data_IF_904102762592
#
_entry.id   IF_904102762592
#
_cell.length_a   1.000
_cell.length_b   1.000
_cell.length_c   1.000
_cell.angle_alpha   90.00
_cell.angle_beta   90.00
_cell.angle_gamma   90.00
#
_symmetry.space_group_name_H-M   'P 1'
#
loop_
_entity.id
_entity.type
_entity.pdbx_description
1 polymer ?
#
# COMPACT_ATOMS: atom_id res chain seq x y z
N UNK A 1 2.80 33.83 28.77
CA UNK A 1 2.73 33.55 27.21
C UNK A 1 2.43 32.13 26.67
N UNK A 2 1.86 31.10 26.64
CA UNK A 2 0.89 31.75 25.82
C UNK A 2 0.36 31.14 24.47
N UNK A 3 0.13 29.89 24.06
CA UNK A 3 -0.39 28.81 23.23
C UNK A 3 -1.05 27.81 23.71
N UNK A 4 -2.07 27.71 23.47
CA UNK A 4 -2.96 26.71 23.89
C UNK A 4 -3.44 25.78 22.12
N UNK A 5 -3.17 24.87 21.34
CA UNK A 5 -3.17 24.15 20.40
C UNK A 5 -4.36 24.16 20.10
N UNK A 6 -5.03 24.35 19.74
CA UNK A 6 -6.59 24.01 19.83
C UNK A 6 -7.28 22.04 19.67
N UNK A 7 -7.65 21.50 20.40
CA UNK A 7 -7.88 20.64 19.86
C UNK A 7 -9.18 20.69 19.23
N UNK A 8 -9.73 20.36 18.35
CA UNK A 8 -10.47 19.81 17.84
C UNK A 8 -11.64 18.55 18.36
N UNK A 9 -12.38 19.04 19.14
CA UNK A 9 -13.26 17.78 19.88
C UNK A 9 -14.39 18.04 18.81
N UNK A 10 -14.52 17.08 18.00
CA UNK A 10 -15.96 16.57 17.64
C UNK A 10 -17.04 16.77 18.32
N UNK A 11 -18.26 17.83 18.26
CA UNK A 11 -19.32 17.87 19.42
C UNK A 11 -20.23 16.66 18.92
N UNK A 12 -20.16 16.02 20.35
CA UNK A 12 -21.02 15.02 20.41
C UNK A 12 -22.89 15.70 20.76
N UNK A 13 -23.71 15.44 19.29
CA UNK A 13 -24.72 15.76 19.32
C UNK A 13 -26.02 14.91 19.76
N UNK A 14 -26.88 15.80 20.29
CA UNK A 14 -27.99 15.36 21.67
C UNK A 14 -29.50 14.40 20.66
N UNK A 15 -29.48 13.59 21.25
CA UNK A 15 -30.94 12.71 20.80
C UNK A 15 -31.95 13.71 20.70
N UNK A 16 -32.45 14.19 19.40
CA UNK A 16 -33.61 14.41 19.21
C UNK A 16 -35.16 13.45 19.50
N UNK A 17 -35.91 13.44 20.10
CA UNK A 17 -37.11 12.93 20.37
C UNK A 17 -37.79 13.61 19.19
N UNK A 18 -38.72 13.73 17.91
CA UNK A 18 -39.56 13.90 17.22
C UNK A 18 -40.76 12.62 17.39
N UNK A 19 -41.97 12.50 17.95
CA UNK A 19 -42.63 11.91 16.93
C UNK A 19 -43.78 12.59 16.05
N UNK A 20 -44.38 11.71 15.07
CA UNK A 20 -44.79 12.08 14.48
C UNK A 20 -45.47 11.14 13.39
N UNK A 21 -46.88 10.50 13.75
CA UNK A 21 -47.89 10.03 13.35
C UNK A 21 -47.64 9.58 11.53
N UNK A 22 -48.26 8.61 11.77
CA UNK A 22 -48.56 7.32 10.21
C UNK A 22 -49.52 8.25 8.81
N UNK A 23 -49.04 8.18 7.91
CA UNK A 23 -50.21 8.69 7.37
C UNK A 23 -49.64 7.61 5.99
N UNK A 24 -50.05 6.10 5.85
CA UNK A 24 -50.28 5.32 4.77
C UNK A 24 -50.46 5.72 3.53
N UNK A 25 -49.86 5.83 2.43
CA UNK A 25 -50.53 6.45 1.24
C UNK A 25 -49.48 5.49 -0.14
N UNK A 26 -49.98 4.95 -0.90
CA UNK A 26 -49.66 3.63 -1.74
C UNK A 26 -49.03 4.55 -3.08
N UNK A 27 -47.81 4.21 -2.80
CA UNK A 27 -46.73 4.55 -4.45
C UNK A 27 -45.93 3.54 -3.94
N UNK A 28 -45.84 2.52 -5.10
CA UNK A 28 -44.59 1.45 -5.55
C UNK A 28 -44.03 2.18 -6.72
N UNK A 29 -43.40 3.99 -6.02
CA UNK A 29 -42.61 4.32 -6.63
C UNK A 29 -41.40 3.01 -6.86
N UNK A 30 -41.16 2.41 -7.99
CA UNK A 30 -39.89 1.97 -8.29
C UNK A 30 -38.49 2.44 -7.82
N UNK A 31 -37.69 2.45 -6.85
CA UNK A 31 -36.60 2.97 -6.25
C UNK A 31 -35.95 2.24 -7.32
N UNK A 32 -35.63 3.54 -7.99
CA UNK A 32 -34.50 3.62 -9.14
C UNK A 32 -33.13 3.82 -8.16
N UNK A 33 -32.46 2.43 -8.09
CA UNK A 33 -31.42 2.61 -7.64
C UNK A 33 -30.62 2.78 -8.18
N UNK A 34 -29.66 3.86 -8.54
CA UNK A 34 -28.89 4.80 -9.36
C UNK A 34 -27.81 3.65 -9.85
N UNK A 35 -27.31 3.61 -10.98
CA UNK A 35 -26.66 2.16 -11.81
C UNK A 35 -25.43 2.39 -11.17
N UNK A 36 -24.75 1.12 -10.69
CA UNK A 36 -23.41 1.07 -9.94
C UNK A 36 -22.63 1.98 -10.32
N UNK A 37 -21.51 2.56 -9.70
CA UNK A 37 -20.39 3.68 -10.25
C UNK A 37 -19.73 2.39 -11.41
N UNK A 38 -18.98 3.31 -12.73
CA UNK A 38 -18.60 2.13 -13.24
C UNK A 38 -17.06 1.70 -12.78
N UNK A 39 -16.24 2.17 -11.48
CA UNK A 39 -15.58 1.56 -11.05
C UNK A 39 -16.01 -0.06 -10.01
N UNK A 40 -17.57 -0.04 -9.63
CA UNK A 40 -17.52 -1.37 -9.56
C UNK A 40 -17.31 -2.51 -10.27
N UNK A 41 -17.51 -1.69 -11.26
CA UNK A 41 -17.81 -3.06 -12.40
C UNK A 41 -16.02 -3.80 -13.01
N UNK A 42 -15.34 -3.02 -12.33
CA UNK A 42 -13.94 -3.01 -12.58
C UNK A 42 -13.35 -3.73 -11.42
N UNK A 43 -13.79 -3.37 -10.46
CA UNK A 43 -13.25 -4.39 -9.19
C UNK A 43 -13.45 -5.60 -9.33
N UNK A 44 -14.46 -5.90 -10.27
CA UNK A 44 -15.32 -7.03 -9.86
C UNK A 44 -14.52 -8.15 -11.80
N UNK A 45 -13.34 -7.23 -12.59
CA UNK A 45 -12.25 -7.65 -13.72
C UNK A 45 -11.59 -8.65 -12.85
N UNK A 46 -11.26 -9.94 -14.04
CA UNK A 46 -10.21 -11.12 -14.34
C UNK A 46 -9.02 -10.45 -14.18
N UNK A 47 -8.52 -8.94 -14.46
CA UNK A 47 -7.36 -8.67 -14.97
C UNK A 47 -7.09 -7.98 -14.26
N UNK A 48 -5.62 -7.73 -13.79
CA UNK A 48 -5.11 -6.89 -12.23
C UNK A 48 -4.88 -5.68 -12.80
N UNK A 49 -4.17 -5.64 -13.95
CA UNK A 49 -4.35 -4.01 -14.70
C UNK A 49 -6.13 -3.14 -14.40
N UNK A 50 -7.18 -3.82 -14.61
CA UNK A 50 -8.15 -3.48 -14.73
C UNK A 50 -8.63 -3.57 -13.40
N UNK A 51 -8.31 -4.07 -12.76
CA UNK A 51 -8.23 -4.29 -10.65
C UNK A 51 -7.66 -2.88 -10.22
N UNK A 52 -6.63 -2.76 -10.83
CA UNK A 52 -5.95 -1.55 -10.07
C UNK A 52 -6.39 -0.21 -11.12
N UNK A 53 -6.87 -0.21 -11.84
CA UNK A 53 -7.23 1.02 -12.23
C UNK A 53 -8.89 1.29 -11.61
N UNK A 54 -9.67 0.29 -11.27
CA UNK A 54 -10.92 0.26 -10.80
C UNK A 54 -10.55 0.67 -9.24
N UNK A 55 -9.65 0.27 -8.78
CA UNK A 55 -9.08 0.84 -7.39
C UNK A 55 -8.63 2.68 -7.12
N UNK A 56 -8.14 2.85 -8.57
CA UNK A 56 -7.78 4.00 -8.20
C UNK A 56 -8.95 4.80 -8.86
N UNK A 57 -10.05 4.61 -9.36
CA UNK A 57 -11.30 5.08 -9.92
C UNK A 57 -11.89 5.31 -8.27
N UNK A 58 -11.81 4.53 -7.58
CA UNK A 58 -12.24 4.27 -6.30
C UNK A 58 -11.41 5.28 -5.20
N UNK A 59 -10.42 5.70 -5.62
CA UNK A 59 -9.57 6.51 -4.50
C UNK A 59 -10.28 7.86 -5.40
N UNK A 60 -10.62 7.87 -6.23
CA UNK A 60 -10.97 9.49 -6.88
C UNK A 60 -12.69 9.66 -6.43
N UNK A 61 -13.06 9.09 -6.70
CA UNK A 61 -14.70 8.69 -6.26
C UNK A 61 -14.61 9.04 -4.29
N UNK A 62 -14.66 8.59 -4.01
CA UNK A 62 -13.86 8.61 -2.19
C UNK A 62 -13.17 9.82 -1.62
N UNK A 63 -12.83 10.81 -3.02
CA UNK A 63 -12.69 12.51 -2.38
C UNK A 63 -13.88 13.05 -2.05
N UNK A 64 -15.64 12.52 -3.38
CA UNK A 64 -16.47 13.10 -3.24
C UNK A 64 -17.49 12.50 -2.16
N UNK A 65 -18.09 13.37 -0.53
CA UNK A 65 -18.56 12.62 0.34
C UNK A 65 -20.15 11.96 -0.23
N UNK A 66 -20.54 12.56 -1.79
CA UNK A 66 -22.18 12.47 -2.09
C UNK A 66 -21.85 10.71 -2.86
N UNK A 67 -20.81 9.84 -3.12
CA UNK A 67 -20.21 8.82 -3.39
C UNK A 67 -20.01 7.67 -2.57
N UNK A 68 -19.97 8.39 -1.08
CA UNK A 68 -19.83 7.16 -0.04
C UNK A 68 -21.11 6.31 0.30
N UNK A 69 -22.20 6.60 0.28
CA UNK A 69 -23.49 6.04 0.36
C UNK A 69 -23.43 5.33 -0.44
N UNK A 70 -23.37 5.19 -2.16
CA UNK A 70 -23.17 4.40 -2.92
C UNK A 70 -22.18 3.03 -3.31
N UNK A 71 -21.10 3.46 -2.82
CA UNK A 71 -19.80 3.04 -2.58
C UNK A 71 -20.05 1.80 -1.43
N UNK A 72 -21.03 2.42 -0.64
CA UNK A 72 -20.89 1.61 0.54
C UNK A 72 -21.84 0.56 0.65
N UNK A 73 -23.35 1.02 -0.22
CA UNK A 73 -23.81 -0.23 -1.00
C UNK A 73 -24.05 -1.07 -1.50
N UNK A 74 -22.75 -0.65 -2.54
CA UNK A 74 -21.95 -2.03 -3.44
C UNK A 74 -21.20 -2.25 -2.78
N UNK A 75 -20.93 -2.63 -1.41
CA UNK A 75 -19.93 -3.52 -1.11
C UNK A 75 -18.31 -3.29 -1.03
N UNK A 76 -18.06 -2.08 -2.00
CA UNK A 76 -16.39 -1.25 -2.13
C UNK A 76 -15.61 -1.51 -1.25
N UNK A 77 -15.81 -1.02 0.40
CA UNK A 77 -15.05 -1.66 0.93
C UNK A 77 -14.17 -2.77 1.25
N UNK A 78 -15.20 -3.96 1.22
CA UNK A 78 -15.49 -5.27 1.91
C UNK A 78 -14.49 -5.80 0.49
N UNK A 79 -15.05 -5.48 -0.81
CA UNK A 79 -14.29 -5.99 -2.20
C UNK A 79 -12.26 -5.55 -2.03
N UNK A 80 -12.50 -4.28 -1.81
CA UNK A 80 -11.25 -3.48 -2.04
C UNK A 80 -10.25 -4.41 -0.82
N UNK A 81 -11.47 -4.79 0.86
CA UNK A 81 -10.17 -6.02 1.16
C UNK A 81 -9.73 -7.09 1.28
N UNK A 82 -10.90 -7.47 0.17
CA UNK A 82 -10.83 -9.38 -0.79
C UNK A 82 -9.15 -8.63 -1.27
N UNK A 83 -8.98 -7.26 -2.10
CA UNK A 83 -8.19 -6.98 -3.58
C UNK A 83 -6.85 -6.62 -2.76
N UNK A 84 -7.05 -6.66 -1.45
CA UNK A 84 -5.81 -5.66 -0.76
C UNK A 84 -4.86 -6.98 -0.19
N UNK A 85 -5.59 -8.27 0.40
CA UNK A 85 -5.52 -9.18 0.85
C UNK A 85 -5.08 -10.64 0.35
N UNK A 86 -6.19 -10.72 -1.00
CA UNK A 86 -5.74 -11.94 -1.74
C UNK A 86 -5.46 -11.95 -2.79
N UNK A 87 -4.89 -10.62 -3.30
CA UNK A 87 -4.03 -10.56 -4.30
C UNK A 87 -3.92 -11.43 -5.24
N UNK A 88 -4.06 -11.87 -5.99
CA UNK A 88 -4.00 -13.12 -6.38
C UNK A 88 -2.41 -13.82 -6.90
N UNK A 89 -1.96 -14.60 -6.21
CA UNK A 89 -0.63 -14.92 -6.65
C UNK A 89 -0.99 -16.44 -7.73
N UNK A 90 -2.13 -16.59 -8.26
CA UNK A 90 -2.53 -17.80 -9.05
C UNK A 90 -3.40 -16.68 -10.35
N UNK A 91 -2.14 -16.01 -11.11
CA UNK A 91 -2.28 -16.01 -12.09
C UNK A 91 -1.11 -16.74 -13.07
N UNK A 92 -1.27 -17.84 -12.97
CA UNK A 92 -0.15 -18.67 -13.78
C UNK A 92 -1.40 -19.80 -14.19
N UNK A 93 -1.50 -19.69 -15.32
CA UNK A 93 -2.05 -20.73 -16.89
C UNK A 93 -3.06 -20.38 -17.77
N UNK A 94 -2.60 -20.46 -18.55
CA UNK A 94 -2.91 -20.06 -20.29
C UNK A 94 -2.70 -18.18 -20.39
N UNK A 95 -1.22 -18.35 -20.97
CA UNK A 95 -1.58 -18.94 -22.83
C UNK A 95 0.52 -19.54 -22.68
N UNK A 96 -0.12 -20.94 -22.79
CA UNK A 96 1.32 -21.64 -23.95
C UNK A 96 0.25 -21.57 -25.14
N UNK A 97 0.33 -20.55 -25.88
CA UNK A 97 -0.14 -20.27 -27.32
C UNK A 97 1.37 -19.88 -27.61
N UNK A 98 2.16 -20.46 -28.73
CA UNK A 98 2.89 -20.08 -30.00
C UNK A 98 2.98 -18.73 -30.15
N UNK A 99 3.80 -17.82 -30.19
CA UNK A 99 3.72 -17.01 -31.50
C UNK A 99 5.13 -16.23 -30.67
N UNK A 100 6.11 -15.99 -31.42
CA UNK A 100 7.19 -14.95 -32.16
C UNK A 100 7.70 -13.76 -31.47
N UNK A 101 8.65 -14.15 -30.94
CA UNK A 101 9.72 -12.73 -30.89
C UNK A 101 8.91 -11.19 -30.65
N UNK A 102 8.77 -10.41 -29.41
CA UNK A 102 9.17 -9.39 -28.95
C UNK A 102 9.43 -9.60 -27.57
N UNK A 103 10.92 -9.07 -27.47
CA UNK A 103 12.00 -9.10 -26.21
C UNK A 103 11.28 -7.88 -25.27
N UNK A 104 10.56 -8.09 -25.08
CA UNK A 104 9.97 -7.62 -23.19
C UNK A 104 10.83 -8.93 -22.57
N UNK A 105 11.70 -8.04 -21.60
CA UNK A 105 11.84 -9.10 -20.20
C UNK A 105 10.74 -9.24 -19.31
N UNK A 106 10.37 -10.43 -18.76
CA UNK A 106 9.26 -10.83 -18.31
C UNK A 106 8.64 -10.15 -16.79
N UNK A 107 7.88 -8.92 -17.17
CA UNK A 107 7.49 -8.40 -16.24
C UNK A 107 7.09 -9.24 -15.18
N UNK A 108 8.02 -9.27 -13.76
CA UNK A 108 7.68 -10.37 -13.05
C UNK A 108 6.30 -9.95 -12.58
N UNK A 109 5.60 -11.47 -12.51
CA UNK A 109 4.47 -11.77 -12.08
C UNK A 109 3.66 -10.61 -10.55
N UNK A 110 4.91 -10.76 -9.52
CA UNK A 110 5.25 -9.96 -8.60
C UNK A 110 4.85 -8.54 -8.26
N UNK A 111 5.37 -7.91 -9.22
CA UNK A 111 5.06 -6.64 -9.31
C UNK A 111 3.54 -6.11 -9.30
N UNK A 112 3.12 -6.80 -10.09
CA UNK A 112 1.31 -6.19 -10.43
C UNK A 112 0.38 -6.30 -8.93
N UNK A 113 1.42 -7.35 -8.08
CA UNK A 113 0.65 -7.31 -6.46
C UNK A 113 0.54 -6.44 -5.96
N UNK A 114 2.00 -5.93 -5.75
CA UNK A 114 2.63 -5.01 -4.92
C UNK A 114 1.57 -3.28 -5.89
N UNK A 115 0.97 -3.14 -6.76
CA UNK A 115 0.76 -2.07 -7.51
C UNK A 115 -0.91 -2.26 -7.22
N UNK A 116 -1.40 -3.41 -7.25
CA UNK A 116 -2.95 -3.25 -6.88
C UNK A 116 -2.66 -3.14 -5.28
N UNK A 117 -1.54 -3.31 -4.71
CA UNK A 117 -1.88 -3.49 -3.07
C UNK A 117 -2.02 -1.87 -2.80
N UNK A 118 -1.04 -1.27 -3.78
CA UNK A 118 -0.46 0.31 -3.55
C UNK A 118 -2.15 0.66 -3.67
N UNK A 119 -3.07 0.56 -5.02
CA UNK A 119 -3.60 1.07 -5.35
C UNK A 119 -5.10 0.57 -4.17
N UNK A 120 -5.29 -0.39 -3.92
CA UNK A 120 -6.51 -0.97 -3.02
C UNK A 120 -5.98 -0.30 -1.63
N UNK A 121 -5.08 0.05 -0.99
CA UNK A 121 -4.73 0.87 0.58
C UNK A 121 -5.19 2.21 0.19
N UNK A 122 -4.83 2.77 -0.73
CA UNK A 122 -4.78 4.13 -1.38
C UNK A 122 -6.37 4.18 -1.26
N UNK A 123 -7.21 3.45 -1.94
CA UNK A 123 -8.79 3.91 -2.17
C UNK A 123 -9.56 3.52 -0.91
N UNK A 124 -8.70 2.60 0.22
CA UNK A 124 -9.56 2.18 1.14
C UNK A 124 -9.17 3.47 2.59
N UNK A 125 -8.04 3.75 2.21
CA UNK A 125 -7.48 5.10 3.01
C UNK A 125 -8.46 6.22 2.86
N UNK A 126 -8.67 6.51 1.14
CA UNK A 126 -9.71 7.73 1.11
C UNK A 126 -11.07 7.42 1.40
N UNK A 127 -11.26 6.28 1.38
CA UNK A 127 -13.01 5.50 2.17
C UNK A 127 -12.82 5.83 3.86
N UNK A 128 -11.90 5.45 4.05
CA UNK A 128 -11.56 5.97 5.85
C UNK A 128 -11.71 7.10 6.04
N UNK A 129 -10.83 8.19 5.65
CA UNK A 129 -10.67 9.35 5.58
C UNK A 129 -12.19 10.20 5.34
N UNK A 130 -12.67 9.99 4.44
CA UNK A 130 -13.88 10.75 3.80
C UNK A 130 -15.03 10.40 4.16
N UNK A 131 -15.27 9.40 4.76
CA UNK A 131 -16.41 9.08 5.25
C UNK A 131 -16.92 9.42 6.34
N UNK A 132 -18.66 9.80 6.64
CA UNK A 132 -19.23 9.99 7.59
C UNK A 132 -19.17 9.49 8.88
N UNK A 133 -18.55 9.76 9.96
CA UNK A 133 -19.15 8.68 11.38
C UNK A 133 -18.49 7.76 11.40
N UNK A 134 -17.25 7.42 10.85
CA UNK A 134 -16.55 5.86 10.63
C UNK A 134 -17.47 4.76 10.32
N UNK A 135 -18.49 5.21 9.29
CA UNK A 135 -18.91 3.86 8.94
C UNK A 135 -18.10 3.25 7.84
N UNK A 136 -17.16 3.58 7.58
CA UNK A 136 -16.25 2.62 6.64
C UNK A 136 -15.58 1.74 7.57
N UNK A 137 -15.15 2.56 8.36
CA UNK A 137 -14.35 1.60 9.35
C UNK A 137 -14.79 0.31 10.24
N UNK A 138 -16.20 0.89 10.79
CA UNK A 138 -16.82 -0.18 11.40
C UNK A 138 -17.10 -1.63 10.52
N UNK A 139 -17.66 -1.10 8.81
CA UNK A 139 -17.33 -2.22 8.16
C UNK A 139 -16.80 -2.89 7.92
N UNK A 140 -15.37 -2.44 8.09
CA UNK A 140 -14.00 -3.43 7.69
C UNK A 140 -13.70 -4.09 8.82
N UNK A 141 -13.86 -3.30 10.21
CA UNK A 141 -13.63 -4.27 10.72
C UNK A 141 -14.47 -5.42 11.68
N UNK A 142 -15.43 -5.58 10.83
CA UNK A 142 -16.39 -6.36 10.90
C UNK A 142 -16.17 -7.09 9.80
N UNK A 143 -15.60 -7.26 8.86
CA UNK A 143 -15.25 -8.04 7.41
C UNK A 143 -14.45 -8.99 8.06
N UNK A 144 -14.51 -10.26 7.44
CA UNK A 144 -13.71 -11.13 7.15
C UNK A 144 -13.90 -12.00 5.46
N UNK A 145 -12.68 -12.21 5.44
CA UNK A 145 -12.30 -12.88 3.77
C UNK A 145 -11.49 -13.92 3.48
N UNK A 146 -11.63 -15.01 2.87
CA UNK A 146 -10.87 -16.07 2.97
C UNK A 146 -9.12 -15.83 2.60
N UNK A 147 -8.55 -16.43 3.28
CA UNK A 147 -6.73 -16.70 3.69
C UNK A 147 -6.62 -17.55 2.35
N UNK A 148 -5.81 -16.91 1.44
CA UNK A 148 -5.24 -17.68 0.73
C UNK A 148 -4.46 -18.75 1.18
N UNK A 149 -4.43 -19.82 1.50
CA UNK A 149 -3.03 -20.55 2.17
C UNK A 149 -1.64 -20.33 1.08
N UNK A 150 -1.15 -19.27 1.43
CA UNK A 150 0.66 -19.30 0.52
C UNK A 150 1.53 -19.40 1.97
N UNK A 151 1.25 -21.00 2.17
CA UNK A 151 2.11 -21.39 3.26
C UNK A 151 2.84 -20.77 4.24
N UNK A 152 3.01 -20.83 5.05
CA UNK A 152 3.60 -20.75 6.77
C UNK A 152 2.71 -21.10 7.81
N UNK A 153 3.21 -21.79 8.58
CA UNK A 153 2.75 -22.36 9.54
C UNK A 153 1.80 -21.63 10.86
N UNK A 154 0.36 -22.09 10.89
CA UNK A 154 -0.14 -22.35 12.37
C UNK A 154 -1.21 -23.42 12.50
N UNK A 155 -0.49 -24.75 12.60
CA UNK A 155 -1.16 -25.55 13.31
C UNK A 155 -0.95 -25.45 14.59
N UNK A 156 -2.57 -25.20 15.22
CA UNK A 156 -3.21 -25.35 15.84
C UNK A 156 -5.17 -24.62 15.98
N UNK A 157 -5.63 -25.20 16.00
CA UNK A 157 -7.36 -26.23 15.84
C UNK A 157 -8.04 -26.67 14.98
N UNK A 158 -8.41 -27.34 15.49
CA UNK A 158 -9.13 -28.22 14.72
C UNK A 158 -10.94 -28.35 13.92
N UNK A 159 -11.07 -28.47 12.92
CA UNK A 159 -12.81 -28.81 12.74
C UNK A 159 -13.11 -28.12 11.89
N UNK A 160 -13.92 -28.74 10.69
CA UNK A 160 -14.50 -28.53 9.53
C UNK A 160 -14.46 -27.57 8.17
N UNK A 161 -13.51 -28.42 7.50
CA UNK A 161 -14.26 -28.01 6.27
C UNK A 161 -14.92 -26.56 5.23
N UNK A 162 -14.47 -25.48 5.96
CA UNK A 162 -14.55 -24.26 5.73
C UNK A 162 -13.39 -23.84 5.37
N UNK A 163 -12.76 -23.14 4.47
CA UNK A 163 -11.38 -21.89 4.57
C UNK A 163 -11.35 -20.98 5.60
N UNK A 164 -9.99 -21.09 6.36
CA UNK A 164 -10.31 -20.40 7.33
C UNK A 164 -10.38 -18.61 7.15
N UNK A 165 -11.32 -18.39 7.66
CA UNK A 165 -11.51 -16.69 7.17
C UNK A 165 -10.43 -16.03 8.60
N UNK A 166 -9.96 -14.83 7.77
CA UNK A 166 -9.65 -13.92 8.61
C UNK A 166 -10.02 -12.48 8.76
N UNK A 167 -9.98 -12.17 9.63
CA UNK A 167 -10.46 -10.41 10.20
C UNK A 167 -9.87 -9.47 9.78
N UNK A 168 -10.15 -8.34 9.29
CA UNK A 168 -9.69 -7.45 8.89
C UNK A 168 -8.44 -6.94 9.81
N UNK A 169 -8.54 -6.57 11.06
CA UNK A 169 -7.76 -6.39 11.71
C UNK A 169 -6.49 -7.23 11.51
N UNK A 170 -6.02 -8.46 11.80
CA UNK A 170 -5.27 -9.49 11.97
C UNK A 170 -5.18 -9.46 10.38
N UNK A 171 -5.82 -9.03 9.45
CA UNK A 171 -5.42 -8.76 7.85
C UNK A 171 -4.13 -8.00 7.98
N UNK A 172 -4.69 -6.68 8.35
CA UNK A 172 -3.45 -5.99 8.45
C UNK A 172 -2.26 -5.74 9.41
N UNK A 173 -2.11 -6.55 10.25
CA UNK A 173 -1.27 -7.25 11.47
C UNK A 173 -0.44 -7.94 10.01
N UNK A 174 -1.02 -8.97 9.75
CA UNK A 174 -0.21 -9.73 8.67
C UNK A 174 0.69 -9.41 7.52
N UNK A 175 -0.01 -8.55 6.86
CA UNK A 175 0.43 -7.31 5.81
C UNK A 175 0.84 -6.73 6.16
N UNK A 176 0.92 -6.30 7.26
CA UNK A 176 2.36 -4.77 7.55
C UNK A 176 3.56 -6.52 7.66
N UNK A 177 3.40 -7.25 8.51
CA UNK A 177 4.73 -8.21 8.94
C UNK A 177 5.33 -8.75 7.62
N UNK A 178 4.36 -8.97 6.61
CA UNK A 178 4.79 -9.93 5.46
C UNK A 178 5.44 -8.97 4.01
N UNK A 179 4.83 -7.30 4.04
CA UNK A 179 5.19 -6.49 3.56
C UNK A 179 6.79 -6.16 4.05
N UNK A 180 6.98 -5.78 5.44
CA UNK A 180 8.25 -5.38 5.94
C UNK A 180 9.11 -6.26 5.64
N UNK A 181 8.93 -7.63 5.91
CA UNK A 181 9.80 -8.49 5.43
C UNK A 181 10.49 -8.75 3.95
N UNK A 182 9.62 -8.69 3.53
CA UNK A 182 9.49 -8.12 1.43
C UNK A 182 10.45 -7.43 1.10
N UNK A 183 10.31 -6.05 2.10
CA UNK A 183 11.57 -4.82 2.04
C UNK A 183 12.70 -5.10 2.17
N UNK A 184 12.76 -6.28 3.54
CA UNK A 184 13.96 -6.19 3.71
C UNK A 184 14.66 -7.19 3.05
N UNK A 185 13.63 -8.42 2.30
CA UNK A 185 14.54 -9.18 1.60
C UNK A 185 14.78 -8.58 0.19
N UNK A 186 13.76 -7.72 -0.61
CA UNK A 186 14.02 -7.13 -1.69
C UNK A 186 15.31 -6.33 -1.68
N UNK A 187 15.55 -5.62 -0.62
CA UNK A 187 16.39 -4.91 -0.16
C UNK A 187 17.95 -5.32 -0.27
N UNK A 188 17.87 -6.64 0.33
CA UNK A 188 18.91 -7.66 0.48
C UNK A 188 19.53 -7.96 -0.84
N UNK A 189 18.36 -8.45 -1.55
CA UNK A 189 18.47 -8.36 -3.21
C UNK A 189 18.75 -7.31 -4.11
N UNK A 190 19.10 -6.34 -3.72
CA UNK A 190 19.26 -5.08 -4.52
C UNK A 190 20.43 -5.32 -5.17
N UNK A 191 20.78 -4.36 -6.10
CA UNK A 191 21.78 -4.51 -6.98
C UNK A 191 22.91 -3.68 -6.62
N UNK A 192 24.37 -4.16 -6.41
CA UNK A 192 25.37 -3.93 -5.62
C UNK A 192 26.25 -2.96 -6.51
N UNK A 193 25.92 -2.55 -8.04
CA UNK A 193 26.15 -2.29 -9.19
C UNK A 193 25.07 -1.69 -10.27
N UNK A 194 25.47 -1.03 -10.97
CA UNK A 194 24.02 -0.86 -12.32
C UNK A 194 24.56 -2.04 -12.96
N UNK A 195 23.09 -1.94 -13.28
CA UNK A 195 22.50 -3.04 -14.34
C UNK A 195 24.16 -3.02 -15.75
N UNK A 196 24.35 -4.29 -16.09
CA UNK A 196 25.02 -4.14 -17.05
C UNK A 196 24.03 -4.08 -18.09
N UNK A 197 24.16 -2.75 -19.27
CA UNK A 197 23.36 -2.74 -20.45
C UNK A 197 24.30 -3.92 -21.17
N UNK A 198 23.21 -4.88 -21.74
CA UNK A 198 23.61 -5.40 -22.52
C UNK A 198 23.42 -5.18 -24.18
N UNK A 199 24.39 -4.11 -24.97
CA UNK A 199 24.28 -3.75 -25.87
C UNK A 199 24.17 -4.94 -27.18
N UNK A 200 22.83 -5.23 -27.41
CA UNK A 200 22.62 -5.73 -28.65
C UNK A 200 23.03 -5.48 -29.90
N UNK A 201 24.27 -5.13 -29.56
CA UNK A 201 25.06 -5.02 -31.21
C UNK A 201 26.04 -6.16 -31.18
N UNK A 202 26.08 -7.16 -31.89
CA UNK A 202 26.59 -8.04 -32.46
C UNK A 202 25.92 -8.89 -33.53
N UNK A 203 25.26 -8.50 -34.85
CA UNK A 203 24.91 -8.49 -35.87
C UNK A 203 25.04 -7.63 -36.70
N UNK A 204 25.44 -6.68 -37.45
CA UNK A 204 26.35 -6.32 -38.59
C UNK A 204 26.83 -5.07 -38.47
N UNK A 205 28.04 -4.79 -39.57
CA UNK A 205 29.48 -3.89 -39.89
C UNK A 205 28.93 -3.26 -40.63
N UNK A 206 29.09 -1.89 -40.47
CA UNK A 206 28.96 -0.98 -41.33
C UNK A 206 29.68 0.24 -40.04
N UNK A 207 31.02 0.78 -40.93
CA UNK A 207 31.37 2.14 -40.57
C UNK A 207 30.55 3.05 -40.82
N UNK A 208 30.31 4.14 -39.50
CA UNK A 208 30.67 5.74 -40.19
C UNK A 208 30.42 6.39 -38.60
N UNK A 209 30.79 7.10 -38.43
CA UNK A 209 30.92 8.38 -37.16
C UNK A 209 29.82 9.66 -37.98
N UNK A 210 28.70 9.20 -37.06
CA UNK A 210 27.82 10.87 -37.00
C UNK A 210 27.45 10.55 -36.00
N UNK A 211 27.31 11.92 -35.34
CA UNK A 211 27.18 12.39 -33.96
C UNK A 211 25.60 11.62 -33.66
N UNK A 212 26.10 10.67 -32.70
CA UNK A 212 25.05 10.11 -31.38
C UNK A 212 24.36 10.87 -31.02
N UNK A 213 23.01 11.25 -31.45
CA UNK A 213 22.40 12.40 -30.17
C UNK A 213 22.31 11.47 -28.89
N UNK A 214 22.91 11.70 -27.87
CA UNK A 214 22.66 11.49 -26.36
C UNK A 214 21.43 11.35 -25.90
N UNK A 215 20.08 10.62 -26.32
CA UNK A 215 19.29 10.69 -25.89
C UNK A 215 18.91 10.44 -24.47
N UNK A 216 19.22 11.86 -23.96
CA UNK A 216 18.85 12.18 -22.13
C UNK A 216 17.77 11.21 -21.51
N UNK A 217 18.45 10.65 -20.52
CA UNK A 217 17.75 10.84 -19.11
C UNK A 217 16.45 10.14 -19.39
N UNK A 218 15.36 9.91 -20.49
CA UNK A 218 14.26 9.08 -19.64
C UNK A 218 14.14 7.59 -19.48
N UNK A 219 15.05 6.69 -19.91
CA UNK A 219 14.90 5.04 -19.60
C UNK A 219 15.46 4.59 -18.10
N UNK A 220 16.07 5.58 -17.80
CA UNK A 220 17.19 5.08 -16.66
C UNK A 220 16.45 5.25 -14.89
N UNK A 221 15.65 6.27 -15.24
CA UNK A 221 14.14 7.13 -14.01
C UNK A 221 13.20 6.46 -14.12
N UNK A 222 12.80 5.53 -15.34
CA UNK A 222 11.56 4.26 -15.36
C UNK A 222 12.04 2.95 -14.59
N UNK A 223 13.43 2.64 -15.29
CA UNK A 223 13.55 1.49 -14.94
C UNK A 223 13.89 1.32 -13.19
N UNK A 224 14.51 2.62 -12.53
CA UNK A 224 14.17 2.89 -10.78
C UNK A 224 13.19 2.62 -10.38
N UNK A 225 11.85 3.27 -11.39
CA UNK A 225 10.80 3.46 -10.20
C UNK A 225 10.21 2.05 -10.27
N UNK A 226 10.81 1.25 -11.10
CA UNK A 226 10.06 -0.41 -11.26
C UNK A 226 11.16 -1.71 -10.83
N UNK A 227 11.91 -1.24 -9.82
CA UNK A 227 13.02 -1.91 -9.05
C UNK A 227 12.14 -2.48 -8.41
N UNK A 228 12.03 -4.01 -8.03
CA UNK A 228 11.14 -4.71 -6.97
C UNK A 228 11.34 -3.75 -5.20
N UNK A 229 12.76 -3.44 -5.31
CA UNK A 229 12.88 -2.57 -3.64
C UNK A 229 11.56 -1.48 -3.53
N UNK A 230 12.01 -0.72 -4.90
CA UNK A 230 11.23 0.71 -4.50
C UNK A 230 9.68 0.32 -5.10
N UNK A 231 8.95 -0.40 -5.55
CA UNK A 231 7.46 -1.35 -5.28
C UNK A 231 7.62 -1.50 -4.42
N UNK A 232 8.22 -2.30 -3.52
CA UNK A 232 7.99 -2.85 -2.04
C UNK A 232 7.75 -1.68 -1.17
N UNK A 233 8.57 -0.74 -1.17
CA UNK A 233 8.81 0.20 -0.08
C UNK A 233 7.32 1.38 -0.46
N UNK A 234 6.70 1.40 -1.79
CA UNK A 234 5.75 2.25 -1.86
C UNK A 234 4.61 1.53 -1.58
N UNK A 235 4.80 0.45 -1.80
CA UNK A 235 3.18 -0.61 -1.03
C UNK A 235 3.51 -0.74 0.38
N UNK A 236 4.50 -0.33 0.98
CA UNK A 236 4.65 -0.50 2.64
C UNK A 236 4.36 0.77 3.30
N UNK A 237 4.80 1.75 2.42
CA UNK A 237 4.30 3.11 2.36
C UNK A 237 2.75 3.41 2.67
N UNK A 238 2.02 2.85 1.42
CA UNK A 238 0.77 3.11 1.94
C UNK A 238 -0.22 2.14 2.81
N UNK A 239 -0.01 1.19 2.61
CA UNK A 239 -0.19 0.38 3.99
C UNK A 239 -0.20 0.68 5.02
N UNK A 240 0.75 1.22 5.70
CA UNK A 240 1.28 2.28 6.71
C UNK A 240 0.40 3.32 6.90
N UNK A 241 -0.27 3.96 6.12
CA UNK A 241 -1.06 5.26 5.50
C UNK A 241 -2.11 4.99 6.12
N UNK A 242 -3.07 3.64 5.27
CA UNK A 242 -3.93 3.04 5.56
C UNK A 242 -3.91 2.81 7.20
N UNK A 243 -3.23 2.17 7.73
CA UNK A 243 -3.00 0.93 9.26
C UNK A 243 -3.58 2.44 9.94
N UNK A 244 -2.31 3.48 10.34
CA UNK A 244 -3.04 4.91 10.78
C UNK A 244 -4.10 5.41 10.99
N UNK A 245 -4.87 5.36 9.96
CA UNK A 245 -6.10 6.01 9.37
C UNK A 245 -7.17 5.13 10.56
N UNK A 246 -7.09 3.72 10.24
CA UNK A 246 -7.70 2.63 10.37
C UNK A 246 -7.82 2.69 12.48
N UNK A 247 -6.24 2.83 12.51
CA UNK A 247 -5.99 2.70 14.06
C UNK A 247 -6.57 3.80 14.99
N UNK A 248 -6.79 5.15 14.02
CA UNK A 248 -7.19 5.93 14.88
C UNK A 248 -8.77 6.00 14.66
N UNK A 249 -9.36 5.18 13.89
CA UNK A 249 -10.64 4.94 13.75
C UNK A 249 -11.18 3.75 14.48
N UNK A 250 -10.42 2.79 14.89
CA UNK A 250 -10.56 1.82 15.45
C UNK A 250 -10.39 1.19 16.76
N UNK A 251 -10.85 1.48 18.26
CA UNK A 251 -10.00 0.78 19.31
C UNK A 251 -9.51 -0.60 19.15
N UNK A 252 -10.85 -1.33 17.90
CA UNK A 252 -9.98 -3.16 18.09
C UNK A 252 -8.74 -2.77 17.13
N UNK A 253 -8.93 -2.47 16.54
CA UNK A 253 -7.43 -2.07 15.96
C UNK A 253 -6.43 -0.97 16.43
N UNK A 254 -6.64 -0.70 17.16
CA UNK A 254 -5.75 -0.05 17.96
C UNK A 254 -4.78 -1.15 18.79
N UNK A 255 -6.01 -1.32 19.22
CA UNK A 255 -5.32 -2.91 20.49
C UNK A 255 -4.73 -4.13 19.99
N UNK A 256 -4.55 -4.53 18.44
CA UNK A 256 -3.75 -5.33 17.72
C UNK A 256 -2.66 -4.75 17.61
N UNK A 257 -2.26 -3.26 17.07
CA UNK A 257 -1.32 -2.89 16.79
C UNK A 257 -0.69 -2.57 18.01
N UNK A 258 -1.02 -2.34 18.95
CA UNK A 258 -0.86 -2.26 20.91
C UNK A 258 0.53 -3.49 20.98
N UNK A 259 0.04 -4.69 20.56
CA UNK A 259 0.51 -6.21 20.66
C UNK A 259 2.07 -6.03 20.59
N UNK A 260 3.14 -6.40 22.01
CA UNK A 260 4.19 -6.27 21.58
C UNK A 260 5.24 -6.76 20.17
N UNK A 261 4.74 -7.71 19.87
CA UNK A 261 5.07 -7.88 18.56
C UNK A 261 5.14 -6.99 17.27
N UNK A 262 3.80 -6.67 16.99
CA UNK A 262 3.69 -5.76 16.18
C UNK A 262 4.18 -4.23 16.29
N UNK A 263 4.70 -3.81 17.96
CA UNK A 263 5.32 -2.62 17.99
C UNK A 263 6.86 -2.56 17.88
N UNK A 264 7.25 -3.81 18.20
CA UNK A 264 8.70 -3.93 17.92
C UNK A 264 9.30 -4.02 16.77
N UNK A 265 8.03 -4.62 15.78
CA UNK A 265 8.23 -4.29 14.40
C UNK A 265 8.17 -3.21 13.72
N UNK A 266 7.07 -2.38 14.01
CA UNK A 266 7.52 -1.04 13.70
C UNK A 266 8.64 0.14 14.37
N UNK A 267 9.36 -0.38 15.39
CA UNK A 267 10.10 0.05 15.78
C UNK A 267 11.37 -0.34 15.09
N UNK A 268 11.23 -1.62 14.85
CA UNK A 268 12.36 -2.68 13.95
C UNK A 268 12.74 -1.29 12.87
N UNK A 269 11.35 -1.20 11.84
CA UNK A 269 11.32 -0.82 10.64
C UNK A 269 12.01 0.62 11.06
N UNK A 270 11.14 1.31 12.19
CA UNK A 270 11.98 2.88 11.93
C UNK A 270 13.23 2.84 12.28
N UNK A 271 14.08 1.94 13.18
CA UNK A 271 15.82 1.98 13.27
C UNK A 271 15.91 1.67 12.18
N UNK A 272 15.75 1.19 11.60
CA UNK A 272 16.25 0.35 10.31
C UNK A 272 15.92 0.96 8.73
N UNK A 273 15.26 2.00 8.46
CA UNK A 273 14.86 2.66 7.94
C UNK A 273 15.22 4.32 7.96
N UNK A 274 15.46 4.96 9.41
CA UNK A 274 16.00 5.84 9.58
C UNK A 274 17.72 5.63 9.53
N UNK A 275 18.23 4.38 9.83
CA UNK A 275 19.78 4.76 10.15
C UNK A 275 19.83 4.41 8.58
N UNK A 276 19.47 4.13 7.64
CA UNK A 276 19.58 4.04 6.22
C UNK A 276 19.77 5.26 5.68
N UNK A 277 18.64 5.69 6.03
CA UNK A 277 18.47 7.52 5.46
C UNK A 277 19.70 7.99 6.18
N UNK A 278 19.53 8.08 7.27
CA UNK A 278 20.73 8.85 7.79
C UNK A 278 22.54 8.74 7.10
N UNK A 279 22.77 7.08 7.29
CA UNK A 279 23.90 6.66 6.56
C UNK A 279 24.28 7.99 5.01
N UNK A 280 22.81 7.61 3.70
CA UNK A 280 22.81 8.45 3.11
C UNK A 280 23.01 9.84 3.02
N UNK A 281 22.67 10.25 4.04
CA UNK A 281 22.96 11.74 4.15
C UNK A 281 24.04 12.19 4.64
N UNK A 282 24.59 11.27 5.50
CA UNK A 282 26.06 11.19 5.93
C UNK A 282 27.27 11.12 5.02
N UNK A 283 27.02 10.43 3.39
CA UNK A 283 27.76 10.55 2.31
C UNK A 283 28.27 11.63 2.38
N UNK A 284 29.52 11.65 2.21
CA UNK A 284 30.65 12.90 1.95
C UNK A 284 29.79 13.57 0.75
N UNK A 285 29.57 14.94 0.28
CA UNK A 285 29.45 16.28 -0.79
C UNK A 285 30.47 15.58 -2.34
N UNK A 286 31.02 14.34 -2.44
CA UNK A 286 31.60 14.71 -3.24
C UNK A 286 30.83 13.39 -4.13
N UNK A 287 29.95 12.96 -3.92
CA UNK A 287 28.93 12.77 -4.72
C UNK A 287 27.89 13.70 -4.85
N UNK A 288 28.05 14.80 -4.85
CA UNK A 288 27.79 15.87 -5.42
C UNK A 288 28.44 16.99 -6.28
N UNK A 289 29.66 16.21 -6.60
CA UNK A 289 30.65 16.73 -7.28
C UNK A 289 30.59 16.56 -8.63
N UNK A 290 30.56 17.27 -9.94
CA UNK A 290 30.24 16.91 -11.06
C UNK A 290 31.04 15.75 -11.67
N UNK A 291 30.54 14.30 -12.11
CA UNK A 291 31.57 12.92 -12.24
C UNK A 291 32.46 13.37 -12.92
N UNK A 292 33.99 12.60 -13.10
CA UNK A 292 34.74 11.95 -13.53
C UNK A 292 34.02 11.17 -14.33
N UNK A 293 33.48 11.11 -15.47
CA UNK A 293 32.62 10.56 -16.50
C UNK A 293 32.31 8.77 -16.61
N UNK A 294 31.10 8.01 -15.24
CA UNK A 294 30.96 6.80 -15.65
C UNK A 294 29.39 6.75 -15.45
N UNK A 295 28.96 6.36 -16.58
CA UNK A 295 26.89 6.16 -16.64
C UNK A 295 26.73 4.98 -15.42
N UNK A 296 27.55 4.54 -14.80
CA UNK A 296 27.24 2.99 -13.59
C UNK A 296 27.67 4.19 -12.31
N UNK A 297 28.24 5.21 -12.22
CA UNK A 297 28.22 5.68 -10.96
C UNK A 297 26.80 6.50 -10.82
N UNK A 298 26.71 7.39 -12.34
CA UNK A 298 25.40 7.97 -12.34
C UNK A 298 24.35 7.38 -11.92
N UNK A 299 24.34 6.30 -12.22
CA UNK A 299 22.73 5.07 -11.89
C UNK A 299 22.96 4.84 -10.38
N UNK A 300 23.92 4.47 -9.57
CA UNK A 300 24.30 3.99 -8.47
C UNK A 300 23.98 5.37 -7.49
N UNK A 301 24.45 6.27 -7.30
CA UNK A 301 23.89 7.64 -6.82
C UNK A 301 22.33 7.97 -7.07
N UNK A 302 21.36 7.98 -8.22
CA UNK A 302 20.23 8.22 -8.43
C UNK A 302 19.36 6.94 -7.68
N UNK A 303 20.08 5.36 -7.35
CA UNK A 303 19.40 4.71 -6.87
C UNK A 303 19.36 4.77 -5.47
N UNK A 304 20.59 5.42 -5.24
CA UNK A 304 20.75 5.49 -3.24
C UNK A 304 19.75 6.65 -3.24
N UNK A 305 19.54 7.70 -3.43
CA UNK A 305 18.86 8.70 -3.35
C UNK A 305 17.61 8.49 -2.75
N UNK A 306 17.17 7.75 -4.26
CA UNK A 306 15.09 7.14 -4.66
C UNK A 306 15.74 6.36 -3.34
N UNK A 307 16.73 5.14 -2.69
CA UNK A 307 16.51 4.84 -1.58
C UNK A 307 15.97 5.11 -0.09
N UNK A 308 16.82 6.57 -0.01
CA UNK A 308 16.82 7.21 1.18
C UNK A 308 15.24 7.73 1.04
N UNK A 309 14.80 8.35 -0.10
CA UNK A 309 13.45 9.16 -0.49
C UNK A 309 12.32 8.08 -0.02
N UNK A 310 12.49 6.75 -0.21
CA UNK A 310 11.35 6.61 -0.24
C UNK A 310 11.80 5.61 1.45
N UNK A 311 12.71 5.30 1.79
CA UNK A 311 12.51 4.68 3.12
C UNK A 311 12.21 6.06 4.14
N UNK A 312 12.55 7.35 4.10
CA UNK A 312 11.88 8.62 4.80
C UNK A 312 10.65 8.44 4.87
N UNK A 313 10.33 8.23 3.50
CA UNK A 313 8.49 8.07 3.56
C UNK A 313 8.10 6.83 4.18
N UNK A 314 8.51 6.19 4.50
CA UNK A 314 7.96 4.95 5.09
C UNK A 314 8.43 4.89 6.81
N UNK A 315 9.84 5.29 6.94
CA UNK A 315 9.78 5.82 8.31
C UNK A 315 8.94 7.28 8.74
N UNK A 316 8.42 8.11 8.28
CA UNK A 316 7.26 9.33 8.25
C UNK A 316 5.99 8.30 8.57
N UNK A 317 5.51 7.22 7.74
CA UNK A 317 4.04 6.31 7.90
C UNK A 317 4.05 6.11 8.98
N UNK A 318 5.70 5.10 9.25
CA UNK A 318 5.53 3.88 10.39
C UNK A 318 5.46 5.03 11.98
N UNK A 319 6.02 6.61 12.15
CA UNK A 319 6.15 7.32 13.07
C UNK A 319 4.74 7.67 13.02
N UNK A 320 4.15 7.84 12.00
CA UNK A 320 2.07 8.15 12.05
C UNK A 320 1.44 7.38 13.32
N UNK A 321 1.66 5.89 12.64
CA UNK A 321 1.07 4.69 13.46
C UNK A 321 1.12 4.87 14.86
N UNK A 322 2.61 5.07 15.43
CA UNK A 322 3.35 5.16 16.64
C UNK A 322 2.75 6.05 17.34
N UNK A 323 2.46 7.83 16.60
CA UNK A 323 1.38 8.83 17.34
C UNK A 323 0.73 8.20 17.41
N UNK A 324 -0.33 7.42 16.53
CA UNK A 324 -1.55 7.25 17.15
C UNK A 324 -1.96 6.49 18.07
N UNK A 325 -1.03 5.65 18.55
CA UNK A 325 -0.73 4.78 19.78
C UNK A 325 -0.56 5.37 20.51
N UNK A 326 0.53 6.96 20.85
CA UNK A 326 1.27 7.27 21.43
C UNK A 326 0.34 7.63 23.02
N UNK A 327 -1.02 8.05 23.15
CA UNK A 327 -0.81 8.82 23.97
C UNK A 327 -1.88 8.27 25.12
N UNK A 328 -2.26 6.97 25.11
CA UNK A 328 -2.68 6.08 26.19
C UNK A 328 -1.81 4.34 26.22
N UNK A 329 -0.59 4.06 25.33
CA UNK A 329 -0.08 2.71 25.34
C UNK A 329 0.74 2.61 26.19
N UNK A 330 0.18 1.89 27.31
CA UNK A 330 1.37 1.53 28.38
C UNK A 330 2.51 0.48 28.05
N UNK A 331 2.22 -0.73 26.83
CA UNK A 331 2.97 -1.46 26.17
C UNK A 331 3.98 -0.97 25.45
N UNK A 332 3.97 0.06 24.56
CA UNK A 332 4.90 0.94 23.75
C UNK A 332 5.79 2.00 25.02
N UNK A 333 4.93 2.16 25.90
CA UNK A 333 5.78 3.05 27.27
C UNK A 333 6.69 2.51 27.78
N UNK A 334 6.11 1.27 27.85
CA UNK A 334 7.48 -0.11 28.89
C UNK A 334 8.41 -0.47 27.72
N UNK A 335 7.96 -0.74 26.11
CA UNK A 335 9.13 -0.74 25.54
C UNK A 335 10.33 0.26 25.29
N UNK A 336 9.67 1.57 24.83
CA UNK A 336 10.59 2.65 25.05
C UNK A 336 11.36 2.61 26.38
N UNK A 337 11.20 2.55 27.39
CA UNK A 337 11.64 2.36 28.71
C UNK A 337 12.58 1.22 28.61
N UNK A 338 12.73 0.00 28.27
CA UNK A 338 13.21 -1.56 27.85
C UNK A 338 14.91 -0.43 27.80
N UNK A 339 15.87 -1.26 28.32
CA UNK A 339 17.07 -1.14 27.93
C UNK A 339 17.23 -2.21 26.69
N UNK A 340 17.47 -1.43 25.40
CA UNK A 340 17.54 -2.85 24.39
C UNK A 340 19.40 -3.46 24.74
#
# INVERSE_FOLDING_TARGET
MGSHAKRGRRPKSRAANSSAKNAEDGSTATRHVPPAPPCVAKLNAQHWHVLEEGCADVAAFALRPSQHAQLLACAVPQRLVEILFTAPSSVGQSQKGDCSNSGHAPRQPHSGVFYLQTAAAEALRNLVVNSAEDAVVDVLAASTFPTSDSGQQLQLQQGQGGGRRIGFRDGLVTLLMSAWDTVQKTRREAPLAPPTVVSKNEADGAMSNEEQWVTEGCGANEELLHAPFMIACRALEEVLQLIAVCVEGSEHIAEAFSAPGVLHALLSLLETTTGVVWETLQHPALLYEPPVEGRGVMWLRQYKRREAELLAAVAVAASEVLHMLSDENEVLASLLQSPR
#
